data_IF_576150853250
#
_entry.id   IF_576150853250
#
_cell.length_a   1.000
_cell.length_b   1.000
_cell.length_c   1.000
_cell.angle_alpha   90.00
_cell.angle_beta   90.00
_cell.angle_gamma   90.00
#
_symmetry.space_group_name_H-M   'P 1'
#
loop_
_entity.id
_entity.type
_entity.pdbx_description
1 polymer ?
#
# COMPACT_ATOMS: atom_id res chain seq x y z
N UNK A 1 0.66 18.85 -25.06
CA UNK A 1 1.49 18.15 -24.30
C UNK A 1 1.30 18.20 -22.67
N UNK A 2 1.45 18.94 -22.28
CA UNK A 2 0.83 19.49 -20.82
C UNK A 2 0.02 18.59 -19.87
N UNK A 3 -1.23 18.26 -20.18
CA UNK A 3 -2.30 17.68 -19.72
C UNK A 3 -1.97 15.94 -19.75
N UNK A 4 -0.92 15.30 -21.14
CA UNK A 4 -0.67 13.84 -21.09
C UNK A 4 -0.12 13.75 -19.76
N UNK A 5 0.69 14.81 -19.71
CA UNK A 5 2.40 14.22 -18.77
C UNK A 5 1.78 14.37 -16.70
N UNK A 6 0.62 15.03 -16.48
CA UNK A 6 -0.17 15.68 -15.49
C UNK A 6 -1.03 14.12 -15.34
N UNK A 7 -1.39 13.10 -15.85
CA UNK A 7 -2.51 12.51 -16.08
C UNK A 7 -1.64 11.04 -15.92
N UNK A 8 -0.72 11.05 -16.27
CA UNK A 8 0.44 10.18 -15.98
C UNK A 8 1.17 9.79 -14.93
N UNK A 9 1.19 11.12 -14.17
CA UNK A 9 2.27 11.28 -13.20
C UNK A 9 0.86 11.09 -11.84
N UNK A 10 -0.28 11.24 -12.29
CA UNK A 10 -1.39 10.68 -11.43
C UNK A 10 -1.68 9.51 -11.68
N UNK A 11 -1.76 8.95 -12.45
CA UNK A 11 -1.83 7.30 -12.59
C UNK A 11 -0.61 6.91 -11.76
N UNK A 12 0.57 7.38 -11.80
CA UNK A 12 1.74 6.42 -10.96
C UNK A 12 1.33 6.93 -9.83
N UNK A 13 0.71 7.60 -9.48
CA UNK A 13 0.55 8.18 -7.81
C UNK A 13 -0.63 7.12 -7.30
N UNK A 14 -1.50 7.00 -7.84
CA UNK A 14 -2.95 5.94 -7.87
C UNK A 14 -2.32 4.68 -7.75
N UNK A 15 -1.32 4.35 -8.95
CA UNK A 15 -0.61 2.90 -9.04
C UNK A 15 0.10 2.69 -7.85
N UNK A 16 0.56 4.19 -6.96
CA UNK A 16 1.79 3.38 -6.02
C UNK A 16 0.76 2.96 -4.80
N UNK A 17 -0.78 3.86 -4.66
CA UNK A 17 -1.57 3.69 -3.17
C UNK A 17 -2.26 2.53 -3.64
N UNK A 18 -2.32 1.87 -4.68
CA UNK A 18 -3.62 0.74 -5.04
C UNK A 18 -2.43 -0.57 -4.76
N UNK A 19 -1.54 -0.80 -5.23
CA UNK A 19 -0.34 -1.64 -4.72
C UNK A 19 0.11 -1.81 -3.05
N UNK A 20 -0.19 -0.81 -2.22
CA UNK A 20 0.48 -0.59 -1.44
C UNK A 20 -1.05 -1.50 -0.29
N UNK A 21 -1.77 -0.88 -0.76
CA UNK A 21 -3.23 -1.74 -0.17
C UNK A 21 -3.41 -3.34 0.29
N UNK A 22 -2.75 -4.33 -0.66
CA UNK A 22 -2.91 -5.37 -0.31
C UNK A 22 -1.59 -5.85 0.51
N UNK A 23 -0.17 -4.83 0.60
CA UNK A 23 0.91 -5.34 1.61
C UNK A 23 0.20 -4.29 2.99
N UNK A 24 -0.31 -3.58 3.08
CA UNK A 24 -0.95 -3.36 4.53
C UNK A 24 -2.23 -4.17 4.62
N UNK A 25 -2.88 -5.01 4.16
CA UNK A 25 -3.51 -6.39 4.77
C UNK A 25 -2.58 -7.21 5.31
N UNK A 26 -1.31 -7.30 4.60
CA UNK A 26 -0.90 -8.43 4.64
C UNK A 26 0.04 -8.21 6.28
N UNK A 27 0.48 -6.58 6.01
CA UNK A 27 1.14 -6.25 7.14
C UNK A 27 0.38 -6.42 8.41
N UNK A 28 -0.81 -6.32 8.21
CA UNK A 28 -1.99 -6.02 9.64
C UNK A 28 -1.91 -7.74 10.03
N UNK A 29 -2.00 -8.50 9.17
CA UNK A 29 -2.46 -10.06 9.72
C UNK A 29 -0.74 -10.53 9.83
N UNK A 30 0.12 -10.07 10.02
CA UNK A 30 1.69 -10.54 10.11
C UNK A 30 1.54 -10.20 12.03
N UNK A 31 2.46 -10.69 12.25
CA UNK A 31 2.81 -10.59 13.70
C UNK A 31 3.66 -9.64 13.29
N UNK A 32 4.05 -8.52 14.52
CA UNK A 32 4.84 -7.27 14.38
C UNK A 32 5.94 -7.56 14.89
N UNK A 33 7.04 -7.15 13.75
CA UNK A 33 8.51 -7.63 13.51
C UNK A 33 8.87 -9.04 13.45
N UNK A 34 7.92 -10.06 12.79
CA UNK A 34 8.16 -10.89 12.31
C UNK A 34 9.20 -10.51 11.09
N UNK A 35 9.30 -11.94 10.25
CA UNK A 35 9.78 -12.05 8.38
C UNK A 35 8.79 -11.35 7.93
N UNK A 36 8.14 -11.94 8.02
CA UNK A 36 6.79 -11.33 7.02
C UNK A 36 6.19 -9.88 7.56
N UNK A 37 6.14 -9.41 8.35
CA UNK A 37 5.36 -7.96 8.92
C UNK A 37 6.70 -7.28 8.22
N UNK A 38 8.21 -8.05 8.46
CA UNK A 38 9.25 -7.11 7.58
C UNK A 38 9.18 -6.95 6.17
N UNK A 39 8.91 -7.97 5.42
CA UNK A 39 8.81 -8.09 4.34
C UNK A 39 7.63 -7.60 3.62
N UNK A 40 6.95 -7.52 4.28
CA UNK A 40 5.24 -6.76 3.72
C UNK A 40 5.42 -5.05 3.88
N UNK A 41 6.37 -4.51 4.41
CA UNK A 41 7.07 -3.08 4.62
C UNK A 41 8.10 -2.76 3.58
N UNK A 42 9.06 -3.79 3.57
CA UNK A 42 10.48 -3.55 2.80
C UNK A 42 9.66 -3.42 1.08
N UNK A 43 8.93 -4.41 0.80
CA UNK A 43 8.72 -4.76 -0.50
C UNK A 43 8.06 -3.39 -1.02
N UNK A 44 7.65 -2.88 -0.24
CA UNK A 44 6.87 -1.21 -0.69
C UNK A 44 8.37 0.00 -1.25
N UNK A 45 9.49 -0.37 -0.95
CA UNK A 45 10.76 0.63 -1.38
C UNK A 45 11.11 0.18 -2.46
N UNK A 46 11.60 -1.21 -2.72
CA UNK A 46 11.76 -1.79 -4.07
C UNK A 46 10.86 -1.47 -5.25
N UNK A 47 9.41 -1.65 -4.60
CA UNK A 47 8.32 -1.43 -5.71
C UNK A 47 8.56 0.45 -5.65
N UNK A 48 8.53 0.78 -5.16
CA UNK A 48 8.86 2.62 -5.44
C UNK A 48 9.79 3.01 -6.15
N UNK A 49 10.77 2.43 -5.79
CA UNK A 49 12.08 2.43 -6.53
C UNK A 49 12.07 1.63 -8.44
N UNK A 50 11.45 0.91 -7.79
CA UNK A 50 11.32 0.22 -9.58
C UNK A 50 10.22 0.93 -10.40
N UNK A 51 9.24 1.34 -9.88
CA UNK A 51 8.41 2.45 -10.34
C UNK A 51 8.82 3.64 -11.21
N UNK A 52 9.90 3.92 -10.08
CA UNK A 52 10.55 5.63 -10.51
C UNK A 52 11.40 5.04 -11.34
N UNK A 53 12.43 4.14 -11.55
CA UNK A 53 13.43 3.90 -12.51
C UNK A 53 12.92 3.66 -14.16
N UNK A 54 11.79 2.84 -13.99
CA UNK A 54 10.94 2.35 -15.36
C UNK A 54 10.16 3.29 -15.93
N UNK A 55 10.12 4.06 -15.29
CA UNK A 55 8.60 5.53 -15.64
C UNK A 55 9.30 6.71 -16.01
N UNK A 56 10.87 7.08 -15.85
CA UNK A 56 11.87 8.10 -16.01
C UNK A 56 11.10 9.52 -15.08
N UNK A 57 10.56 9.49 -14.20
CA UNK A 57 9.71 10.35 -13.37
C UNK A 57 10.69 10.81 -12.42
N UNK A 58 10.58 12.42 -12.20
CA UNK A 58 11.57 12.96 -11.28
C UNK A 58 11.31 12.77 -10.13
N UNK A 59 12.99 12.53 -9.31
CA UNK A 59 12.54 12.16 -8.04
C UNK A 59 11.69 13.19 -6.59
N UNK A 60 11.84 14.28 -7.65
CA UNK A 60 10.97 14.70 -6.57
C UNK A 60 9.84 14.45 -5.95
N UNK A 61 9.18 13.65 -6.99
CA UNK A 61 7.89 12.72 -6.62
C UNK A 61 7.87 11.68 -6.19
N UNK A 62 9.14 11.21 -5.40
CA UNK A 62 9.54 10.15 -4.52
C UNK A 62 8.91 10.28 -3.45
N UNK A 63 8.86 11.32 -2.24
CA UNK A 63 7.82 11.91 -1.14
C UNK A 63 6.36 11.29 -1.00
N UNK A 64 5.87 11.95 -2.17
CA UNK A 64 4.40 11.92 -2.66
C UNK A 64 4.10 10.20 -2.66
N UNK A 65 5.16 9.68 -3.66
CA UNK A 65 4.92 8.07 -4.12
C UNK A 65 4.93 7.33 -2.29
N UNK A 66 6.01 7.56 -1.49
CA UNK A 66 5.98 7.60 -0.13
C UNK A 66 4.60 7.62 0.62
N UNK A 67 4.27 8.61 0.43
CA UNK A 67 2.95 9.03 1.59
C UNK A 67 1.67 8.68 0.98
N UNK A 68 1.68 7.97 -0.24
CA UNK A 68 0.93 7.33 -0.86
C UNK A 68 0.71 5.58 -0.71
N UNK A 69 2.24 5.36 -0.72
CA UNK A 69 2.47 3.92 -0.46
C UNK A 69 1.90 3.89 1.18
N UNK A 70 1.95 4.82 2.18
CA UNK A 70 1.83 4.94 3.72
C UNK A 70 0.56 4.68 3.73
N UNK A 71 0.08 5.95 2.51
CA UNK A 71 -1.78 5.53 2.94
C UNK A 71 -2.57 4.54 2.38
N UNK A 72 -1.58 3.97 1.64
CA UNK A 72 -2.34 2.80 0.92
C UNK A 72 -2.10 1.20 1.85
N UNK A 73 -1.33 1.04 2.69
CA UNK A 73 -0.75 0.23 3.73
C UNK A 73 -1.74 0.36 4.82
N UNK A 74 -2.41 1.99 5.08
CA UNK A 74 -3.27 1.99 6.21
C UNK A 74 -4.61 1.56 5.96
N UNK A 75 -4.55 2.16 4.49
CA UNK A 75 -6.41 1.78 4.25
C UNK A 75 -6.40 0.07 4.58
N UNK A 76 -5.22 -0.66 3.83
CA UNK A 76 -5.01 -2.16 3.65
C UNK A 76 -5.75 -2.43 5.17
N UNK A 77 -4.65 -2.09 6.34
CA UNK A 77 -4.64 -2.51 7.31
C UNK A 77 -6.18 -2.36 8.10
N UNK A 78 -6.73 -0.92 8.17
CA UNK A 78 -8.09 -0.46 8.13
C UNK A 78 -9.27 -1.87 7.17
N UNK A 79 -8.72 -2.39 6.18
CA UNK A 79 -9.60 -3.60 5.62
C UNK A 79 -9.24 -4.30 6.30
N UNK A 80 -8.44 -4.98 6.69
CA UNK A 80 -8.10 -6.18 7.42
C UNK A 80 -8.57 -6.28 8.78
N UNK A 81 -8.57 -5.64 9.50
CA UNK A 81 -9.26 -5.51 10.76
C UNK A 81 -10.62 -5.26 10.55
N UNK A 82 -11.52 -4.76 9.95
CA UNK A 82 -12.87 -5.08 9.61
C UNK A 82 -13.17 -6.72 9.19
N UNK A 83 -12.59 -7.14 8.15
CA UNK A 83 -12.85 -8.19 8.35
C UNK A 83 -12.39 -9.51 9.38
N UNK A 84 -11.38 -9.36 9.92
CA UNK A 84 -10.85 -9.55 11.39
C UNK A 84 -12.53 -9.47 12.40
N UNK A 85 -12.99 -8.03 12.51
CA UNK A 85 -13.92 -7.86 13.42
C UNK A 85 -15.72 -8.93 12.77
N UNK A 86 -15.79 -8.46 11.36
CA UNK A 86 -16.67 -9.30 11.08
C UNK A 86 -16.43 -10.95 11.14
N UNK A 87 -15.62 -11.59 11.10
CA UNK A 87 -15.16 -13.10 11.42
C UNK A 87 -15.60 -13.09 12.63
N UNK A 88 -15.20 -12.43 13.87
CA UNK A 88 -15.35 -12.90 15.13
C UNK A 88 -16.44 -12.88 15.41
N UNK A 89 -17.39 -11.26 14.68
CA UNK A 89 -18.99 -11.01 15.06
C UNK A 89 -19.69 -12.57 14.82
N UNK A 90 -19.08 -12.92 13.22
CA UNK A 90 -19.76 -14.69 12.59
C UNK A 90 -19.67 -15.49 13.84
N UNK A 91 -18.76 -15.68 14.34
CA UNK A 91 -17.74 -16.86 14.91
C UNK A 91 -18.58 -17.04 16.61
N UNK A 92 -18.79 -15.64 16.99
CA UNK A 92 -18.45 -15.41 18.50
C UNK A 92 -20.19 -15.19 18.70
N UNK A 93 -20.90 -14.31 17.81
CA UNK A 93 -22.25 -14.06 17.89
C UNK A 93 -22.99 -15.30 17.27
N UNK A 94 -22.66 -16.42 17.20
CA UNK A 94 -23.48 -17.61 16.94
C UNK A 94 -24.00 -18.56 17.84
N UNK A 95 -23.61 -18.32 19.09
CA UNK A 95 -24.13 -18.91 20.68
C UNK A 95 -25.14 -17.94 21.46
#
# INVERSE_FOLDING_TARGET
>A
MELGAVSYIVLIILISFIMNIPLGIWRAGARKFSVRWFAAIHIAVPMIYYIRITTGISPWIIPVLIAMAVAGQLVGGKIHKRYMQYIRYKVLGNY
#
